data_IF_024157419604
#
_entry.id   IF_024157419604
#
_cell.length_a   1.000
_cell.length_b   1.000
_cell.length_c   1.000
_cell.angle_alpha   90.00
_cell.angle_beta   90.00
_cell.angle_gamma   90.00
#
_symmetry.space_group_name_H-M   'P 1'
#
loop_
_entity.id
_entity.type
_entity.pdbx_description
1 polymer ?
#
# COMPACT_ATOMS: atom_id res chain seq x y z
N UNK A 1 -23.31 16.78 18.86
CA UNK A 1 -22.88 15.96 18.32
C UNK A 1 -22.30 14.86 18.40
N UNK A 2 -22.74 15.06 18.66
CA UNK A 2 -22.60 13.84 18.32
C UNK A 2 -22.89 13.43 18.52
N UNK A 3 -22.87 13.66 18.07
CA UNK A 3 -22.81 12.74 18.67
C UNK A 3 -22.86 12.01 18.76
N UNK A 4 -22.60 12.64 18.69
CA UNK A 4 -23.07 11.34 18.86
C UNK A 4 -22.83 10.61 19.02
N UNK A 5 -23.26 10.98 19.33
CA UNK A 5 -23.38 10.51 18.89
C UNK A 5 -23.61 9.21 19.52
N UNK A 6 -23.37 10.16 19.19
CA UNK A 6 -23.24 9.27 19.34
C UNK A 6 -22.98 8.74 19.48
N UNK A 7 -23.37 8.89 19.72
CA UNK A 7 -23.50 7.85 19.46
C UNK A 7 -23.96 7.34 19.67
N UNK A 8 -24.15 8.07 19.53
CA UNK A 8 -23.56 7.45 19.38
C UNK A 8 -24.00 6.74 19.34
N UNK A 9 -24.57 7.71 19.28
CA UNK A 9 -23.67 6.42 18.82
C UNK A 9 -23.86 6.23 18.21
N UNK A 10 -23.91 6.51 17.80
CA UNK A 10 -23.77 5.76 18.12
C UNK A 10 -23.81 6.00 17.18
N UNK A 11 -23.25 6.08 16.81
CA UNK A 11 -23.13 5.81 16.53
C UNK A 11 -22.74 5.62 16.06
N UNK A 12 -22.74 5.83 15.56
CA UNK A 12 -22.13 5.19 15.13
C UNK A 12 -22.44 5.10 14.31
N UNK A 13 -22.79 5.43 13.58
CA UNK A 13 -22.52 5.18 12.73
C UNK A 13 -22.38 4.83 11.91
N UNK A 14 -23.21 4.94 11.06
CA UNK A 14 -22.33 3.95 10.38
C UNK A 14 -20.90 4.09 10.48
N UNK A 15 -20.70 2.89 11.63
CA UNK A 15 -19.24 2.86 11.86
C UNK A 15 -18.17 2.40 11.55
N UNK A 16 -18.56 1.34 10.41
CA UNK A 16 -17.55 0.63 9.84
C UNK A 16 -16.92 1.93 8.59
N UNK A 17 -17.53 2.85 8.09
CA UNK A 17 -17.34 3.17 6.95
C UNK A 17 -15.94 4.60 7.84
N UNK A 18 -16.15 4.93 9.07
CA UNK A 18 -15.38 5.66 9.77
C UNK A 18 -13.68 4.75 9.64
N UNK A 19 -13.86 3.76 9.84
CA UNK A 19 -12.37 2.52 10.16
C UNK A 19 -11.99 2.17 9.07
N UNK A 20 -13.15 2.50 7.87
CA UNK A 20 -12.00 2.19 6.56
C UNK A 20 -11.53 3.41 6.12
N UNK A 21 -12.09 4.83 6.59
CA UNK A 21 -11.58 5.90 5.94
C UNK A 21 -10.34 5.93 6.73
N UNK A 22 -10.29 5.70 7.97
CA UNK A 22 -9.10 6.03 8.82
C UNK A 22 -8.01 4.52 8.25
N UNK A 23 -8.18 3.69 8.19
CA UNK A 23 -7.19 2.45 7.29
C UNK A 23 -6.89 2.96 6.30
N UNK A 24 -7.74 3.20 5.39
CA UNK A 24 -7.42 3.83 4.18
C UNK A 24 -6.39 4.86 4.05
N UNK A 25 -6.47 6.07 5.09
CA UNK A 25 -5.30 7.12 5.18
C UNK A 25 -4.42 6.36 5.74
N UNK A 26 -4.35 5.83 6.25
CA UNK A 26 -3.01 5.11 7.39
C UNK A 26 -1.93 3.80 6.17
N UNK A 27 -2.65 3.27 5.09
CA UNK A 27 -2.30 2.60 4.08
C UNK A 27 -1.98 3.86 3.36
N UNK A 28 -2.35 4.27 2.86
CA UNK A 28 -1.49 6.05 2.23
C UNK A 28 -0.26 6.53 2.32
N UNK A 29 -0.80 7.19 3.99
CA UNK A 29 0.77 7.23 4.56
C UNK A 29 2.48 6.26 4.51
N UNK A 30 2.00 5.04 5.18
CA UNK A 30 2.53 4.07 4.86
C UNK A 30 3.06 3.58 3.32
N UNK A 31 2.32 3.96 2.05
CA UNK A 31 2.89 3.88 0.87
C UNK A 31 3.60 4.80 0.42
N UNK A 32 3.20 6.51 1.18
CA UNK A 32 4.25 7.32 0.84
C UNK A 32 5.46 7.68 1.20
N UNK A 33 5.30 6.65 2.50
CA UNK A 33 6.55 6.59 3.12
C UNK A 33 7.50 5.89 2.39
N UNK A 34 7.38 4.88 1.22
CA UNK A 34 8.57 4.17 0.42
C UNK A 34 9.25 5.22 -0.46
N UNK A 35 10.55 5.14 0.07
CA UNK A 35 11.48 6.24 -1.20
C UNK A 35 11.77 5.70 -2.59
N UNK A 36 12.23 6.42 -3.39
CA UNK A 36 12.49 6.11 -4.75
C UNK A 36 13.57 5.33 -4.65
N UNK A 37 13.72 4.37 -5.13
CA UNK A 37 14.42 3.03 -5.32
C UNK A 37 14.39 2.02 -4.68
N UNK A 38 13.32 1.99 -3.50
CA UNK A 38 12.68 0.93 -2.84
C UNK A 38 11.31 0.86 -3.31
N UNK A 39 11.18 -0.80 -2.68
CA UNK A 39 10.02 -1.28 -2.47
C UNK A 39 9.46 -1.77 -1.53
N UNK A 40 8.33 -2.22 -1.03
CA UNK A 40 7.61 -2.88 0.15
C UNK A 40 6.34 -3.83 -0.70
N UNK A 41 6.11 -4.68 0.21
CA UNK A 41 5.11 -5.64 -0.04
C UNK A 41 4.12 -5.21 0.85
N UNK A 42 2.93 -5.59 0.18
CA UNK A 42 1.71 -5.77 0.05
C UNK A 42 1.09 -5.82 1.68
N UNK A 43 1.83 -7.12 2.24
CA UNK A 43 1.88 -7.42 3.62
C UNK A 43 1.96 -6.35 4.68
N UNK A 44 3.75 -5.92 4.11
CA UNK A 44 4.60 -4.78 5.26
C UNK A 44 3.53 -3.09 5.19
N UNK A 45 3.59 -3.32 4.34
CA UNK A 45 2.60 -1.50 3.63
C UNK A 45 1.50 -2.19 5.13
N UNK A 46 0.60 -3.46 5.18
CA UNK A 46 -0.43 -3.22 5.97
C UNK A 46 0.11 -2.95 7.47
N UNK A 47 1.40 -3.76 7.83
CA UNK A 47 1.53 -4.04 8.72
C UNK A 47 2.52 -2.57 9.49
N UNK A 48 2.73 -1.92 8.31
CA UNK A 48 3.56 -0.31 8.77
C UNK A 48 2.17 0.31 8.94
N UNK A 49 0.86 0.20 8.21
CA UNK A 49 -0.11 0.89 8.84
C UNK A 49 -0.86 0.52 9.76
N UNK A 50 -0.22 -0.06 10.86
CA UNK A 50 -1.11 -0.94 11.93
C UNK A 50 -1.96 -2.01 11.87
N UNK A 51 -2.00 -2.66 10.69
CA UNK A 51 -3.35 -3.34 10.32
C UNK A 51 -2.66 -4.99 10.20
N UNK A 52 -1.76 -5.40 10.49
CA UNK A 52 -1.23 -6.61 10.57
C UNK A 52 -2.60 -7.41 9.82
N UNK A 53 -1.78 -8.24 8.82
CA UNK A 53 -2.79 -9.61 7.77
C UNK A 53 -3.54 -9.28 6.84
N UNK A 54 -3.72 -7.51 6.85
CA UNK A 54 -4.82 -6.68 5.82
C UNK A 54 -3.94 -6.88 4.62
N UNK A 55 -3.46 -7.54 4.36
CA UNK A 55 -2.45 -7.16 2.81
C UNK A 55 -3.73 -7.16 1.64
N UNK A 56 -4.52 -8.00 1.62
CA UNK A 56 -5.58 -7.89 0.56
C UNK A 56 -6.30 -6.52 0.72
N UNK A 57 -6.27 -5.85 1.96
CA UNK A 57 -6.83 -4.57 1.88
C UNK A 57 -6.17 -3.47 1.11
N UNK A 58 -4.92 -3.17 1.41
CA UNK A 58 -3.82 -3.02 0.71
C UNK A 58 -4.36 -3.43 -0.59
N UNK A 59 -4.29 -4.30 -1.67
CA UNK A 59 -4.16 -4.55 -2.78
C UNK A 59 -5.77 -3.83 -3.24
N UNK A 60 -6.88 -3.70 -2.38
CA UNK A 60 -7.98 -3.19 -3.01
C UNK A 60 -7.82 -1.76 -2.86
N UNK A 61 -7.42 -1.37 -1.90
CA UNK A 61 -6.97 0.14 -1.89
C UNK A 61 -6.20 0.59 -2.88
N UNK A 62 -5.26 0.29 -3.45
CA UNK A 62 -4.31 0.63 -4.78
C UNK A 62 -5.38 0.22 -5.85
N UNK A 63 -6.05 -0.41 -5.79
CA UNK A 63 -7.31 -0.67 -7.12
C UNK A 63 -8.18 0.28 -7.14
N UNK A 64 -8.12 1.03 -6.40
CA UNK A 64 -8.81 2.69 -6.60
C UNK A 64 -8.80 3.59 -7.57
N UNK A 65 -9.15 4.71 -7.42
CA UNK A 65 -9.66 5.79 -8.47
C UNK A 65 -8.17 6.54 -8.32
N UNK A 66 -7.75 6.78 -6.95
CA UNK A 66 -6.77 7.70 -6.36
C UNK A 66 -5.75 7.35 -6.35
N UNK A 67 -5.23 6.14 -7.42
CA UNK A 67 -3.48 5.40 -7.01
C UNK A 67 -2.93 6.38 -7.71
N UNK A 68 -3.34 6.90 -8.48
CA UNK A 68 -2.08 7.73 -9.68
C UNK A 68 -1.90 8.91 -8.61
N UNK A 69 -2.41 9.01 -7.98
CA UNK A 69 -1.68 9.96 -6.23
C UNK A 69 -0.46 9.43 -5.52
N UNK A 70 -0.65 8.34 -5.75
CA UNK A 70 0.62 7.52 -5.08
C UNK A 70 1.37 6.46 -5.67
N UNK A 71 2.55 6.32 -5.21
CA UNK A 71 3.64 5.61 -5.66
C UNK A 71 3.42 3.99 -5.66
N UNK A 72 2.73 4.14 -5.93
CA UNK A 72 1.39 2.41 -6.38
C UNK A 72 2.93 1.34 -6.23
N UNK A 73 3.89 1.98 -7.82
CA UNK A 73 4.79 0.91 -8.27
C UNK A 73 5.67 1.01 -6.91
N UNK A 74 5.41 1.35 -5.96
CA UNK A 74 6.44 0.37 -5.09
C UNK A 74 6.44 -0.80 -3.97
N UNK A 75 4.66 -1.02 -4.52
CA UNK A 75 4.28 -1.72 -3.93
C UNK A 75 3.79 -3.27 -4.44
N UNK A 76 4.81 -4.07 -4.16
CA UNK A 76 5.18 -5.78 -4.79
C UNK A 76 4.59 -6.74 -4.24
N UNK A 77 4.90 -7.96 -4.60
CA UNK A 77 4.34 -9.07 -3.49
C UNK A 77 5.61 -9.62 -2.87
N UNK A 78 5.72 -10.60 -1.78
CA UNK A 78 6.64 -10.70 -0.55
C UNK A 78 7.69 -11.01 -1.17
N UNK A 79 7.61 -11.97 -2.28
CA UNK A 79 8.57 -12.30 -3.00
C UNK A 79 9.69 -11.56 -4.47
N UNK A 80 8.38 -10.23 -4.52
CA UNK A 80 9.27 -9.33 -5.35
C UNK A 80 8.42 -9.64 -6.51
N UNK A 81 7.71 -10.38 -6.56
CA UNK A 81 6.30 -10.07 -7.82
C UNK A 81 5.66 -9.54 -8.04
N UNK A 82 5.56 -8.56 -9.55
CA UNK A 82 4.50 -7.89 -9.84
C UNK A 82 3.48 -8.21 -9.84
N UNK A 83 2.36 -7.67 -8.77
CA UNK A 83 0.85 -8.50 -8.83
C UNK A 83 0.11 -7.70 -9.93
N UNK A 84 0.50 -6.59 -10.44
CA UNK A 84 -0.05 -5.70 -11.63
C UNK A 84 0.14 -6.80 -13.05
N UNK A 85 -1.09 -6.84 -13.88
CA UNK A 85 -0.95 -7.36 -15.24
C UNK A 85 -1.28 -6.22 -16.17
N UNK A 86 -0.59 -6.84 -17.63
CA UNK A 86 -1.23 -5.96 -18.77
C UNK A 86 0.09 -4.61 -18.70
N UNK A 87 -1.00 -3.60 -19.02
CA UNK A 87 -0.08 -2.56 -19.10
C UNK A 87 0.17 -1.91 -17.84
N UNK A 88 -0.67 -2.28 -16.80
CA UNK A 88 0.09 -2.33 -15.39
C UNK A 88 1.33 -2.28 -15.00
N UNK A 89 1.57 -3.54 -15.52
CA UNK A 89 2.78 -4.19 -15.08
C UNK A 89 3.71 -4.03 -15.92
N UNK A 90 3.34 -3.50 -16.73
CA UNK A 90 4.97 -2.89 -17.65
C UNK A 90 5.03 -1.48 -17.08
N UNK A 91 4.19 -0.59 -16.98
CA UNK A 91 4.10 0.29 -16.16
C UNK A 91 4.89 0.48 -15.14
N UNK A 92 4.87 -0.87 -14.11
CA UNK A 92 4.86 -1.09 -13.09
C UNK A 92 6.41 -0.77 -13.01
N UNK A 93 6.91 -1.89 -14.15
CA UNK A 93 8.52 -2.34 -14.21
C UNK A 93 9.04 -1.27 -14.40
N UNK A 94 8.86 -0.25 -15.51
CA UNK A 94 9.47 0.50 -15.98
C UNK A 94 9.95 1.60 -14.98
N UNK A 95 8.52 1.90 -14.01
CA UNK A 95 9.00 2.91 -13.11
C UNK A 95 9.95 2.79 -12.36
N UNK A 96 9.79 1.46 -11.77
CA UNK A 96 10.80 0.83 -10.86
C UNK A 96 12.15 0.78 -11.49
N UNK A 97 12.52 0.45 -12.87
CA UNK A 97 13.56 0.42 -13.11
C UNK A 97 14.18 1.67 -13.55
N UNK A 98 13.70 2.89 -13.68
CA UNK A 98 13.89 4.52 -13.38
C UNK A 98 14.13 4.38 -12.73
N UNK A 99 13.69 4.13 -11.26
CA UNK A 99 14.04 5.19 -9.70
C UNK A 99 15.27 4.05 -9.70
N UNK A 100 16.22 2.66 -10.73
CA UNK A 100 17.17 1.95 -9.86
C UNK A 100 16.75 1.00 -9.58
N UNK A 101 15.61 -0.12 -9.02
CA UNK A 101 15.36 -0.43 -8.25
C UNK A 101 16.03 -1.74 -8.92
N UNK A 102 16.62 -2.79 -8.26
CA UNK A 102 17.21 -3.72 -8.73
C UNK A 102 16.77 -5.14 -9.10
N UNK A 103 15.97 -5.67 -10.00
CA UNK A 103 15.54 -6.80 -10.26
C UNK A 103 16.44 -8.22 -10.36
N UNK A 104 15.86 -9.57 -10.01
CA UNK A 104 16.54 -10.85 -10.48
C UNK A 104 15.52 -11.18 -11.41
N UNK A 105 15.89 -11.57 -12.44
CA UNK A 105 14.99 -11.70 -13.54
C UNK A 105 13.86 -11.08 -13.09
N UNK A 106 11.96 -11.75 -13.48
CA UNK A 106 11.16 -10.74 -13.61
C UNK A 106 10.90 -10.59 -12.24
N UNK A 107 11.37 -10.29 -10.91
CA UNK A 107 11.24 -10.05 -10.01
C UNK A 107 11.72 -9.01 -9.05
N UNK A 108 11.51 -8.31 -8.24
CA UNK A 108 12.32 -7.22 -7.65
C UNK A 108 13.63 -7.72 -6.94
N UNK A 109 14.83 -7.71 -6.56
CA UNK A 109 15.60 -8.32 -5.53
C UNK A 109 15.21 -7.54 -4.22
N UNK A 110 14.39 -8.83 -3.24
CA UNK A 110 13.91 -7.91 -2.00
C UNK A 110 15.35 -7.83 -1.48
N UNK A 111 16.13 -8.21 -1.50
CA UNK A 111 17.57 -8.38 -0.49
C UNK A 111 18.11 -7.24 -1.17
N UNK A 112 17.76 -6.44 -2.01
CA UNK A 112 18.65 -5.24 -2.19
C UNK A 112 17.31 -3.94 -2.03
N UNK A 113 16.36 -3.95 -2.41
CA UNK A 113 15.47 -3.56 -2.87
C UNK A 113 14.75 -2.89 -1.89
N UNK A 114 14.32 -3.90 -0.95
CA UNK A 114 13.38 -3.27 0.13
C UNK A 114 13.40 -2.50 0.97
N UNK A 115 12.47 -1.89 1.23
CA UNK A 115 12.37 -0.72 2.20
C UNK A 115 12.24 -1.45 3.56
N UNK A 116 12.66 -0.66 4.81
CA UNK A 116 12.92 -1.21 5.92
C UNK A 116 12.38 0.15 6.68
N UNK A 117 11.49 -0.04 7.59
CA UNK A 117 11.13 1.43 7.90
C UNK A 117 11.64 1.27 9.63
N UNK A 118 11.99 2.47 9.99
CA UNK A 118 12.27 2.81 11.49
C UNK A 118 10.92 2.41 12.37
N UNK A 119 11.55 1.25 13.07
CA UNK A 119 10.68 0.66 13.88
C UNK A 119 10.46 2.23 15.61
#
# INVERSE_FOLDING_TARGET
MRLKHHFDGSERRGRGWDETVERDHAFQQAILAIPIGKVSSYGMVAEAAGYPRYHRAVARFLGGEQIDRLPWHRVVGADGALKTSGASAKEQRARLRQEGVKFRGEKVDMSVSLYRPRA
#
